data_IF_359408593409
#
_entry.id   IF_359408593409
#
_cell.length_a   1.000
_cell.length_b   1.000
_cell.length_c   1.000
_cell.angle_alpha   90.00
_cell.angle_beta   90.00
_cell.angle_gamma   90.00
#
_symmetry.space_group_name_H-M   'P 1'
#
loop_
_entity.id
_entity.type
_entity.pdbx_description
1 polymer ?
#
# COMPACT_ATOMS: atom_id res chain seq x y z
N UNK A 1 -7.75 -47.34 -5.91
CA UNK A 1 -6.36 -46.60 -5.92
C UNK A 1 -7.07 -45.81 -5.62
N UNK A 2 -7.11 -44.73 -4.44
CA UNK A 2 -6.62 -42.96 -4.25
C UNK A 2 -5.38 -43.45 -4.62
N UNK A 3 -4.86 -42.18 -5.14
CA UNK A 3 -3.56 -41.77 -5.91
C UNK A 3 -3.43 -40.53 -4.74
N UNK A 4 -3.03 -40.86 -3.10
CA UNK A 4 -2.31 -39.77 -2.80
C UNK A 4 -1.64 -38.63 -3.50
N UNK A 5 -1.69 -37.52 -3.79
CA UNK A 5 -0.65 -36.56 -4.23
C UNK A 5 0.47 -35.89 -3.31
N UNK A 6 1.30 -36.97 -3.06
CA UNK A 6 2.59 -36.71 -1.95
C UNK A 6 2.96 -34.94 -2.94
N UNK A 7 3.23 -34.49 -2.24
CA UNK A 7 3.90 -33.43 -2.52
C UNK A 7 5.38 -33.54 -2.17
N UNK A 8 5.86 -34.23 -3.04
CA UNK A 8 7.24 -34.40 -3.35
C UNK A 8 7.99 -33.21 -4.03
N UNK A 9 8.82 -31.96 -3.42
CA UNK A 9 9.57 -31.77 -3.57
C UNK A 9 9.83 -30.11 -2.32
N UNK A 10 10.95 -30.77 -1.95
CA UNK A 10 11.20 -29.51 -1.39
C UNK A 10 12.23 -28.53 -1.44
N UNK A 11 11.42 -28.39 -3.21
CA UNK A 11 12.29 -27.53 -4.22
C UNK A 11 10.81 -26.24 -4.41
N UNK A 12 9.41 -26.53 -4.26
CA UNK A 12 8.48 -25.77 -3.92
C UNK A 12 8.77 -24.72 -2.62
N UNK A 13 9.46 -25.17 -2.12
CA UNK A 13 9.44 -23.31 -0.63
C UNK A 13 9.89 -22.57 -1.59
N UNK A 14 8.42 -21.98 -2.55
CA UNK A 14 8.73 -20.25 -2.76
C UNK A 14 9.29 -19.73 -1.57
N UNK A 15 10.25 -19.10 -1.63
CA UNK A 15 10.40 -17.52 -0.56
C UNK A 15 9.44 -17.47 -0.26
N UNK A 16 8.28 -17.17 0.16
CA UNK A 16 7.64 -16.64 1.44
C UNK A 16 8.34 -15.84 2.01
N UNK A 17 8.60 -14.71 1.32
CA UNK A 17 8.74 -13.68 2.97
C UNK A 17 7.18 -14.03 3.91
N UNK A 18 7.92 -14.02 4.82
CA UNK A 18 6.73 -14.01 6.21
C UNK A 18 6.00 -12.69 6.39
N UNK A 19 5.44 -12.50 7.21
CA UNK A 19 4.68 -11.18 7.78
C UNK A 19 5.85 -10.09 8.64
N UNK A 20 7.17 -10.50 8.72
CA UNK A 20 8.06 -9.60 9.27
C UNK A 20 7.97 -7.81 8.81
N UNK A 21 7.73 -7.56 7.52
CA UNK A 21 8.07 -6.53 6.95
C UNK A 21 6.50 -5.59 6.85
N UNK A 22 5.09 -6.69 7.42
CA UNK A 22 4.19 -5.75 7.46
C UNK A 22 4.06 -4.28 8.39
N UNK A 23 4.32 -4.04 9.14
CA UNK A 23 4.98 -2.92 9.67
C UNK A 23 5.16 -1.92 9.24
N UNK A 24 6.61 -2.45 8.43
CA UNK A 24 7.31 -1.46 7.88
C UNK A 24 6.71 -0.57 6.39
N UNK A 25 5.89 -1.86 5.56
CA UNK A 25 5.16 -1.89 4.19
C UNK A 25 3.69 -0.48 4.54
N UNK A 26 3.37 -0.83 6.23
CA UNK A 26 2.42 0.26 6.50
C UNK A 26 3.07 1.94 6.28
N UNK A 27 4.01 1.75 7.04
CA UNK A 27 4.84 3.07 7.15
C UNK A 27 4.98 3.71 5.77
N UNK A 28 5.65 2.54 5.48
CA UNK A 28 6.38 3.48 4.10
C UNK A 28 4.63 3.72 3.00
N UNK A 29 4.22 3.14 3.12
CA UNK A 29 2.84 2.85 2.39
C UNK A 29 2.16 4.89 2.83
N UNK A 30 2.06 5.42 3.64
CA UNK A 30 2.14 6.45 4.20
C UNK A 30 2.53 7.56 4.10
N UNK A 31 4.17 7.16 4.36
CA UNK A 31 4.88 8.37 3.47
C UNK A 31 4.89 8.07 1.55
N UNK A 32 3.63 7.55 0.65
CA UNK A 32 3.39 7.53 -0.28
C UNK A 32 4.80 6.68 -1.30
N UNK A 33 5.86 5.92 -0.57
CA UNK A 33 6.25 5.29 -1.40
C UNK A 33 5.57 3.61 -2.30
N UNK A 34 6.39 3.53 -3.54
CA UNK A 34 5.91 2.72 -4.66
C UNK A 34 6.41 1.30 -4.10
N UNK A 35 5.42 0.34 -4.41
CA UNK A 35 6.14 -1.09 -3.99
C UNK A 35 7.38 -1.41 -4.58
N UNK A 36 8.05 -0.80 -5.17
CA UNK A 36 9.42 -0.59 -5.59
C UNK A 36 10.45 -0.42 -5.00
N UNK A 37 10.33 0.54 -4.47
CA UNK A 37 11.01 1.55 -3.55
C UNK A 37 11.10 0.84 -2.20
N UNK A 38 10.11 0.34 -1.78
CA UNK A 38 9.88 -0.34 -0.37
C UNK A 38 10.45 -1.65 -0.50
N UNK A 39 10.72 -2.19 -1.70
CA UNK A 39 11.63 -3.53 -1.76
C UNK A 39 13.02 -2.97 -1.53
N UNK A 40 13.32 -1.94 -2.24
CA UNK A 40 14.59 -1.59 -2.59
C UNK A 40 15.12 -1.12 -0.98
N UNK A 41 14.44 -0.39 -0.24
CA UNK A 41 14.64 -0.23 1.43
C UNK A 41 14.71 -1.02 2.14
N UNK A 42 13.98 -1.98 1.72
CA UNK A 42 13.91 -3.31 2.60
C UNK A 42 15.20 -4.13 2.33
N UNK A 43 15.90 -3.76 0.91
CA UNK A 43 17.01 -4.57 0.81
C UNK A 43 16.73 -5.59 0.18
N UNK A 44 15.30 -6.11 -0.54
CA UNK A 44 15.14 -7.23 -0.95
C UNK A 44 15.87 -7.47 -2.75
N UNK A 45 16.02 -8.94 -2.55
CA UNK A 45 16.94 -9.31 -4.34
C UNK A 45 15.93 -10.50 -4.92
N UNK A 46 15.88 -10.58 -6.25
CA UNK A 46 15.89 -11.94 -6.78
C UNK A 46 13.97 -12.32 -6.64
N UNK A 47 14.37 -13.18 -6.27
CA UNK A 47 13.13 -14.05 -5.82
C UNK A 47 11.87 -13.17 -4.70
N UNK A 48 12.65 -12.73 -4.06
CA UNK A 48 12.24 -12.18 -2.69
C UNK A 48 11.60 -10.79 -2.84
N UNK A 49 12.14 -9.74 -3.94
CA UNK A 49 11.19 -8.80 -4.57
C UNK A 49 10.07 -8.90 -5.14
N UNK A 50 10.39 -10.13 -6.38
CA UNK A 50 9.24 -10.40 -6.97
C UNK A 50 8.30 -10.82 -5.92
N UNK A 51 8.44 -11.91 -4.93
CA UNK A 51 7.34 -11.73 -4.04
C UNK A 51 6.60 -10.81 -3.29
N UNK A 52 7.37 -9.61 -2.65
CA UNK A 52 6.62 -8.77 -1.95
C UNK A 52 6.48 -7.95 -2.90
N UNK A 53 6.55 -7.91 -4.16
CA UNK A 53 6.18 -6.82 -5.01
C UNK A 53 4.65 -7.58 -5.26
N UNK A 54 4.55 -8.99 -6.13
CA UNK A 54 3.39 -8.93 -6.18
C UNK A 54 2.18 -9.67 -4.85
N UNK A 55 2.87 -9.60 -3.63
CA UNK A 55 1.88 -9.34 -2.35
C UNK A 55 1.62 -8.12 -2.23
N UNK A 56 2.14 -7.20 -2.67
CA UNK A 56 1.98 -5.92 -2.80
C UNK A 56 0.42 -5.39 -3.30
N UNK A 57 0.50 -5.91 -4.16
CA UNK A 57 -0.63 -6.17 -5.21
C UNK A 57 -1.91 -6.91 -5.52
N UNK A 58 -1.74 -7.96 -4.55
CA UNK A 58 -2.99 -8.73 -4.25
C UNK A 58 -4.13 -8.50 -3.72
N UNK A 59 -5.03 -7.96 -3.77
CA UNK A 59 -5.89 -7.72 -2.75
C UNK A 59 -6.26 -9.48 -1.68
N UNK A 60 -6.49 -8.91 -0.59
CA UNK A 60 -6.80 -10.03 0.36
C UNK A 60 -5.23 -10.63 0.62
N UNK A 61 -4.08 -10.34 0.56
CA UNK A 61 -2.70 -10.47 1.13
C UNK A 61 -2.79 -9.01 2.49
N UNK A 62 -2.25 -9.04 2.89
CA UNK A 62 -1.54 -8.99 4.30
C UNK A 62 -0.82 -7.85 4.08
N UNK A 63 -0.03 -7.76 3.23
CA UNK A 63 0.81 -6.95 2.30
C UNK A 63 0.07 -5.70 1.73
N UNK A 64 -0.27 -6.26 1.10
CA UNK A 64 -1.34 -5.25 0.15
C UNK A 64 -2.30 -5.01 1.41
N UNK A 65 -3.02 -5.11 2.27
CA UNK A 65 -3.92 -4.54 3.15
C UNK A 65 -3.27 -3.29 3.59
N UNK A 66 -2.42 -3.91 4.73
CA UNK A 66 -0.97 -3.11 5.15
C UNK A 66 -0.74 -1.91 4.09
N UNK A 67 -0.32 -2.28 3.10
CA UNK A 67 0.37 -0.71 2.17
C UNK A 67 -0.93 0.18 2.17
N UNK A 68 -2.10 -0.10 1.68
CA UNK A 68 -2.87 0.30 1.37
C UNK A 68 -3.60 0.84 2.79
N UNK A 69 -3.71 0.42 3.59
CA UNK A 69 -3.89 1.04 4.68
C UNK A 69 -2.99 1.93 5.19
N UNK A 70 -1.62 1.90 4.73
CA UNK A 70 -0.62 2.51 5.03
C UNK A 70 -1.04 4.34 4.13
N UNK A 71 -1.04 3.80 2.95
CA UNK A 71 -1.38 5.21 2.04
C UNK A 71 -3.20 6.03 2.45
N UNK A 72 -4.00 5.34 2.89
CA UNK A 72 -5.15 6.26 3.26
C UNK A 72 -4.95 7.00 4.63
N UNK A 73 -3.94 6.26 5.47
CA UNK A 73 -3.17 6.82 6.85
C UNK A 73 -2.07 7.88 6.59
N UNK A 74 -1.65 7.95 4.92
CA UNK A 74 -0.91 8.86 5.06
C UNK A 74 -1.81 10.21 4.35
N UNK A 75 -2.19 10.10 3.73
CA UNK A 75 -3.71 11.32 3.27
C UNK A 75 -4.34 11.39 4.30
N UNK A 76 -4.88 10.57 5.11
CA UNK A 76 -5.33 11.20 6.02
C UNK A 76 -5.00 12.40 7.03
N UNK A 77 -3.12 12.15 7.39
CA UNK A 77 -2.76 12.96 8.15
C UNK A 77 -2.08 14.39 7.64
N UNK A 78 -2.22 14.32 6.23
CA UNK A 78 -2.09 15.46 5.77
C UNK A 78 -3.17 16.14 5.90
N UNK A 79 -4.17 15.75 5.70
CA UNK A 79 -5.55 16.28 5.67
C UNK A 79 -5.64 17.36 6.46
N UNK A 80 -5.71 16.22 7.59
CA UNK A 80 -5.74 16.91 9.17
C UNK A 80 -4.99 17.87 9.71
N UNK A 81 -3.66 18.02 9.20
CA UNK A 81 -3.16 19.02 9.37
C UNK A 81 -3.45 19.88 8.63
N UNK A 82 -3.65 20.05 7.38
CA UNK A 82 -4.15 20.81 6.69
C UNK A 82 -5.16 21.71 7.01
N UNK A 83 -6.38 20.85 7.73
CA UNK A 83 -7.72 21.54 8.46
C UNK A 83 -7.25 22.09 9.77
N UNK A 84 -5.84 21.72 10.35
CA UNK A 84 -5.98 22.30 11.98
C UNK A 84 -5.68 23.82 10.86
N UNK A 85 -4.36 24.07 9.72
CA UNK A 85 -3.76 25.06 9.69
C UNK A 85 -5.28 26.22 9.39
N UNK A 86 -5.58 25.36 8.50
CA UNK A 86 -7.14 25.90 7.54
C UNK A 86 -7.74 26.84 8.77
N UNK A 87 -8.48 26.09 10.18
CA UNK A 87 -8.55 26.74 11.40
C UNK A 87 -8.44 27.55 11.82
N UNK A 88 -6.60 28.32 11.50
CA UNK A 88 -6.31 29.20 11.98
C UNK A 88 -6.06 30.52 11.07
N UNK A 89 -7.07 30.34 9.78
CA UNK A 89 -7.14 31.44 8.76
C UNK A 89 -5.89 30.98 7.78
N UNK A 90 -4.77 29.91 7.63
CA UNK A 90 -4.12 29.70 6.75
C UNK A 90 -4.99 29.70 5.08
N UNK A 91 -4.89 30.77 4.21
CA UNK A 91 -5.91 30.64 3.21
C UNK A 91 -4.65 29.56 1.92
N UNK A 92 -3.74 29.33 2.22
CA UNK A 92 -3.31 28.13 1.67
C UNK A 92 -3.17 26.88 1.69
N UNK A 93 -3.66 27.06 3.15
CA UNK A 93 -3.92 25.23 3.33
C UNK A 93 -5.37 24.77 3.27
N UNK A 94 -6.54 26.12 3.43
CA UNK A 94 -7.89 26.34 3.25
C UNK A 94 -8.09 26.21 1.27
N UNK A 95 -7.19 26.53 0.57
CA UNK A 95 -7.37 26.26 -1.15
C UNK A 95 -6.97 25.04 -1.30
N UNK A 96 -5.88 24.34 -0.52
CA UNK A 96 -4.85 22.80 -0.75
C UNK A 96 -6.09 21.84 -0.65
N UNK A 97 -6.48 22.15 0.60
CA UNK A 97 -7.80 21.05 1.36
C UNK A 97 -8.45 21.09 0.38
N UNK A 98 -9.44 21.72 -0.13
CA UNK A 98 -10.30 22.01 -0.91
C UNK A 98 -10.16 21.49 -2.40
N UNK A 99 -8.78 21.50 -2.94
CA UNK A 99 -8.15 20.91 -4.04
C UNK A 99 -8.26 19.73 -4.00
N UNK A 100 -7.56 19.10 -2.77
CA UNK A 100 -7.46 17.62 -2.31
C UNK A 100 -8.69 16.58 -2.33
N UNK A 101 -9.47 17.68 -1.87
CA UNK A 101 -11.06 16.60 -2.14
C UNK A 101 -11.45 16.27 -3.01
N UNK A 102 -11.61 17.98 -4.10
CA UNK A 102 -11.82 17.43 -5.72
C UNK A 102 -11.28 16.28 -6.19
N UNK A 103 -10.23 16.77 -5.89
CA UNK A 103 -9.58 15.12 -6.52
C UNK A 103 -9.41 13.53 -6.10
N UNK A 104 -9.86 14.14 -4.58
CA UNK A 104 -10.30 12.05 -4.11
C UNK A 104 -11.82 12.09 -5.06
N UNK A 105 -12.71 13.05 -5.10
CA UNK A 105 -13.67 12.53 -5.22
C UNK A 105 -14.00 12.32 -6.59
N UNK A 106 -12.85 13.01 -7.34
CA UNK A 106 -12.64 12.39 -8.96
C UNK A 106 -12.01 11.45 -9.26
N UNK A 107 -11.02 10.76 -8.10
CA UNK A 107 -10.47 9.55 -8.16
C UNK A 107 -11.08 8.21 -7.85
N UNK A 108 -12.29 8.72 -6.65
CA UNK A 108 -13.34 7.84 -6.16
C UNK A 108 -13.78 7.29 -7.34
N UNK A 109 -14.65 8.45 -8.04
CA UNK A 109 -15.82 8.01 -9.28
C UNK A 109 -14.86 7.16 -10.23
N UNK A 110 -13.51 7.66 -10.94
CA UNK A 110 -13.02 6.82 -11.43
C UNK A 110 -12.56 5.33 -10.95
N UNK A 111 -12.51 5.00 -9.84
CA UNK A 111 -12.76 3.78 -9.57
C UNK A 111 -13.84 3.20 -9.38
N UNK A 112 -15.05 3.87 -9.38
CA UNK A 112 -16.11 3.70 -8.88
C UNK A 112 -17.12 3.05 -10.74
N UNK A 113 -16.73 3.75 -11.42
CA UNK A 113 -17.18 3.75 -13.00
C UNK A 113 -16.48 2.65 -13.85
N UNK A 114 -15.02 2.80 -13.46
CA UNK A 114 -14.13 2.20 -14.63
C UNK A 114 -13.56 1.37 -13.75
N UNK A 115 -13.06 0.99 -12.96
CA UNK A 115 -11.93 0.30 -11.94
C UNK A 115 -10.18 1.01 -11.77
N UNK A 116 -10.30 2.00 -12.21
CA UNK A 116 -8.89 2.25 -11.95
C UNK A 116 -8.62 4.15 -11.47
#
# INVERSE_FOLDING_TARGET
MKKELTLTSDTDKAVLIGDEYVSQVRTFGALGYTPHRICTLLGLRGKERTALTVRLLMPGDVYYDAYRNGCALGEYNIDAELAKKAETGDVSAIETLETRKQERTVKDLRNQLFGI
#
